data_IF_204446348367
#
_entry.id   IF_204446348367
#
_cell.length_a   1.000
_cell.length_b   1.000
_cell.length_c   1.000
_cell.angle_alpha   90.00
_cell.angle_beta   90.00
_cell.angle_gamma   90.00
#
_symmetry.space_group_name_H-M   'P 1'
#
loop_
_entity.id
_entity.type
_entity.pdbx_description
1 polymer ?
#
# COMPACT_ATOMS: atom_id res chain seq x y z
N UNK A 1 -1.25 6.09 17.70
CA UNK A 1 -1.97 7.16 17.06
C UNK A 1 -1.10 7.55 15.56
N UNK A 2 -1.99 7.40 14.78
CA UNK A 2 -1.26 8.10 13.38
C UNK A 2 -0.98 9.36 12.77
N UNK A 3 -2.12 10.05 13.38
CA UNK A 3 -2.11 11.18 13.46
C UNK A 3 -2.50 11.97 14.90
N UNK A 4 -2.29 12.81 15.51
CA UNK A 4 -2.61 13.69 16.19
C UNK A 4 -3.19 15.26 16.34
N UNK A 5 -3.81 15.70 16.52
CA UNK A 5 -4.67 16.70 16.62
C UNK A 5 -4.96 17.61 17.70
N UNK A 6 -4.04 18.43 18.34
CA UNK A 6 -4.59 19.84 19.28
C UNK A 6 -5.21 20.55 18.44
N UNK A 7 -5.70 21.23 19.00
CA UNK A 7 -6.87 21.72 18.77
C UNK A 7 -7.86 22.66 19.68
N UNK A 8 -8.99 23.89 19.71
CA UNK A 8 -9.73 23.91 20.23
C UNK A 8 -10.77 23.32 19.85
N UNK A 9 -11.77 22.99 20.80
CA UNK A 9 -12.80 21.65 20.46
C UNK A 9 -13.48 21.66 19.28
N UNK A 10 -14.04 23.40 18.57
CA UNK A 10 -14.80 23.45 17.56
C UNK A 10 -13.58 22.66 16.22
N UNK A 11 -12.51 23.23 16.41
CA UNK A 11 -11.48 23.17 14.82
C UNK A 11 -11.47 21.83 14.71
N UNK A 12 -11.04 21.15 16.01
CA UNK A 12 -10.59 19.67 16.24
C UNK A 12 -12.08 18.28 16.11
N UNK A 13 -12.96 19.11 16.04
CA UNK A 13 -14.38 18.43 15.77
C UNK A 13 -14.59 18.83 14.25
N UNK A 14 -14.30 19.97 13.30
CA UNK A 14 -14.66 20.56 12.48
C UNK A 14 -13.82 19.61 11.01
N UNK A 15 -12.56 19.15 11.51
CA UNK A 15 -11.86 18.41 10.51
C UNK A 15 -11.70 16.99 11.00
N UNK A 16 -11.95 16.45 11.54
CA UNK A 16 -12.38 14.76 11.68
C UNK A 16 -12.95 14.27 10.70
N UNK A 17 -13.99 14.02 9.85
CA UNK A 17 -14.55 13.54 8.75
C UNK A 17 -13.28 14.08 7.49
N UNK A 18 -12.43 14.99 7.04
CA UNK A 18 -11.77 14.75 5.99
C UNK A 18 -10.50 14.33 5.92
N UNK A 19 -10.05 14.01 7.09
CA UNK A 19 -9.10 13.33 8.17
C UNK A 19 -8.97 12.19 7.97
N UNK A 20 -10.13 11.54 8.17
CA UNK A 20 -10.53 10.06 8.07
C UNK A 20 -10.97 9.63 6.83
N UNK A 21 -11.44 10.52 5.61
CA UNK A 21 -11.88 10.34 4.38
C UNK A 21 -10.39 9.83 3.84
N UNK A 22 -9.90 11.49 3.75
CA UNK A 22 -8.47 11.25 3.06
C UNK A 22 -7.42 9.82 3.51
N UNK A 23 -7.35 9.85 4.36
CA UNK A 23 -5.84 9.12 5.05
C UNK A 23 -6.70 7.40 5.31
N UNK A 24 -7.71 7.27 5.61
CA UNK A 24 -7.85 5.95 5.31
C UNK A 24 -7.97 5.47 3.94
N UNK A 25 -8.77 5.92 2.85
CA UNK A 25 -8.38 5.74 1.50
C UNK A 25 -7.09 5.71 1.28
N UNK A 26 -5.95 6.88 1.41
CA UNK A 26 -4.76 6.75 0.51
C UNK A 26 -4.10 5.81 1.34
N UNK A 27 -4.13 5.20 2.58
CA UNK A 27 -3.45 4.11 3.74
C UNK A 27 -3.67 3.01 3.14
N UNK A 28 -5.06 2.92 2.29
CA UNK A 28 -5.35 1.05 2.34
C UNK A 28 -4.80 0.72 1.05
N UNK A 29 -5.05 1.67 0.18
CA UNK A 29 -4.26 1.48 -1.09
C UNK A 29 -2.84 1.62 -1.30
N UNK A 30 -2.52 2.39 -0.91
CA UNK A 30 -0.79 1.88 -0.45
C UNK A 30 -0.31 0.82 0.47
N UNK A 31 -1.30 0.28 0.87
CA UNK A 31 -1.11 -0.84 1.49
C UNK A 31 -1.05 -2.06 1.04
N UNK A 32 -2.12 -2.21 0.26
CA UNK A 32 -2.76 -2.69 -0.84
C UNK A 32 -1.74 -2.91 -1.99
N UNK A 33 -1.04 -2.09 -2.80
CA UNK A 33 -0.51 -2.33 -3.41
C UNK A 33 1.02 -2.48 -3.04
N UNK A 34 1.34 -2.25 -1.71
CA UNK A 34 2.54 -2.94 -1.23
C UNK A 34 2.71 -4.39 -1.31
N UNK A 35 1.58 -4.98 -0.83
CA UNK A 35 1.27 -6.33 -0.65
C UNK A 35 1.37 -7.07 -2.49
N UNK A 36 0.31 -6.71 -3.18
CA UNK A 36 0.96 -6.80 -4.49
C UNK A 36 2.36 -6.75 -5.55
N UNK A 37 3.00 -5.94 -5.02
CA UNK A 37 4.49 -5.44 -5.22
C UNK A 37 5.01 -6.35 -4.21
N UNK A 38 5.15 -6.68 -2.97
CA UNK A 38 5.91 -8.20 -2.34
C UNK A 38 5.75 -9.21 -3.08
N UNK A 39 4.71 -9.82 -3.60
CA UNK A 39 4.33 -10.81 -4.33
C UNK A 39 4.40 -11.14 -5.59
N UNK A 40 4.96 -9.52 -6.64
CA UNK A 40 5.51 -9.63 -7.52
C UNK A 40 6.67 -9.84 -7.78
N UNK A 41 7.84 -9.68 -6.64
CA UNK A 41 8.94 -10.50 -6.43
C UNK A 41 10.13 -9.55 -7.25
N UNK A 42 10.16 -8.12 -7.30
CA UNK A 42 11.09 -7.24 -8.55
C UNK A 42 10.25 -7.11 -9.38
N UNK A 43 9.50 -7.83 -9.88
CA UNK A 43 8.77 -7.57 -11.87
C UNK A 43 7.99 -5.93 -11.36
N UNK A 44 7.70 -5.21 -12.47
CA UNK A 44 6.83 -4.25 -12.88
C UNK A 44 5.46 -4.17 -12.21
N UNK A 45 5.13 -3.37 -11.35
CA UNK A 45 3.61 -3.73 -11.28
C UNK A 45 3.19 -1.99 -11.56
N UNK A 46 2.21 -2.00 -12.35
CA UNK A 46 1.21 -0.89 -12.70
C UNK A 46 -0.03 -0.43 -12.42
N UNK A 47 -0.43 0.51 -11.96
CA UNK A 47 -1.78 0.91 -11.32
C UNK A 47 -3.11 1.02 -12.69
N UNK A 48 -4.11 0.00 -12.90
CA UNK A 48 -4.46 0.39 -14.10
C UNK A 48 -5.95 0.75 -13.43
N UNK A 49 -6.36 1.03 -12.84
CA UNK A 49 -7.84 0.83 -12.14
C UNK A 49 -8.62 2.05 -12.13
N UNK A 50 -8.22 3.08 -12.86
CA UNK A 50 -8.85 4.12 -13.24
C UNK A 50 -10.55 4.28 -13.34
N UNK A 51 -10.44 3.64 -14.48
CA UNK A 51 -11.94 3.00 -14.48
C UNK A 51 -12.77 2.26 -13.74
N UNK A 52 -12.22 1.84 -12.72
CA UNK A 52 -13.01 1.36 -11.79
C UNK A 52 -13.02 1.81 -10.63
N UNK A 53 -12.17 3.07 -10.18
CA UNK A 53 -11.98 3.56 -9.02
C UNK A 53 -13.48 4.32 -8.22
N UNK A 54 -13.65 4.25 -7.21
CA UNK A 54 -14.84 4.89 -6.57
C UNK A 54 -14.49 6.60 -6.61
N UNK A 55 -15.13 6.93 -8.08
CA UNK A 55 -14.78 8.34 -8.12
C UNK A 55 -13.41 9.00 -8.57
N UNK A 56 -13.76 10.42 -9.23
CA UNK A 56 -12.79 11.21 -10.02
C UNK A 56 -11.42 11.32 -8.62
N UNK A 57 -11.65 11.43 -7.46
CA UNK A 57 -10.55 11.78 -6.22
C UNK A 57 -9.91 10.29 -6.00
N UNK A 58 -10.82 9.55 -6.34
CA UNK A 58 -10.34 8.33 -5.62
C UNK A 58 -9.51 7.07 -7.10
N UNK A 59 -9.60 7.92 -7.75
CA UNK A 59 -9.25 7.42 -9.31
C UNK A 59 -7.48 8.09 -9.18
N UNK A 60 -7.38 9.64 -9.11
CA UNK A 60 -6.18 10.28 -9.07
C UNK A 60 -5.31 9.91 -7.25
N UNK A 61 -6.52 10.03 -6.55
CA UNK A 61 -5.46 9.58 -5.23
C UNK A 61 -5.00 8.68 -4.74
N UNK A 62 -5.67 7.63 -5.74
CA UNK A 62 -5.63 6.30 -5.64
C UNK A 62 -4.29 5.94 -6.18
N UNK A 63 -4.27 6.21 -7.68
CA UNK A 63 -3.06 6.16 -8.27
C UNK A 63 -1.53 6.58 -7.34
N UNK A 64 -1.61 7.82 -6.89
CA UNK A 64 -0.90 8.34 -5.96
C UNK A 64 -0.23 7.03 -5.01
N UNK A 65 -1.31 7.07 -3.97
CA UNK A 65 -1.08 6.02 -3.19
C UNK A 65 -0.58 4.78 -3.12
N UNK A 66 -0.52 4.34 -4.39
CA UNK A 66 0.02 3.14 -5.46
C UNK A 66 1.25 3.13 -5.63
N UNK A 67 1.77 4.28 -6.32
CA UNK A 67 2.96 4.60 -6.78
C UNK A 67 3.56 4.77 -4.66
N UNK A 68 3.41 5.02 -4.05
CA UNK A 68 3.82 5.14 -2.62
C UNK A 68 4.06 3.55 -2.01
N UNK A 69 3.37 2.45 -2.12
CA UNK A 69 2.64 1.58 -1.92
C UNK A 69 4.01 0.43 -2.77
N UNK A 70 3.94 0.70 -3.96
CA UNK A 70 5.16 -0.01 -4.60
C UNK A 70 4.89 -0.07 -6.03
N UNK A 71 3.76 0.29 -6.69
CA UNK A 71 3.28 0.25 -8.07
C UNK A 71 4.94 1.09 -9.17
N UNK A 72 5.03 0.80 -10.03
CA UNK A 72 5.87 1.73 -10.43
C UNK A 72 5.43 2.75 -11.44
N UNK A 73 4.36 2.81 -11.78
CA UNK A 73 3.74 3.61 -13.04
C UNK A 73 2.33 3.76 -13.16
N UNK A 74 1.77 4.73 -13.31
CA UNK A 74 -0.14 4.57 -13.15
C UNK A 74 -0.47 4.33 -14.91
N UNK A 75 -1.75 4.31 -15.36
CA UNK A 75 -2.32 4.69 -17.06
C UNK A 75 -3.21 6.29 -16.20
N UNK A 76 -3.28 6.63 -15.05
CA UNK A 76 -3.75 7.67 -14.97
C UNK A 76 -3.05 8.94 -15.47
N UNK A 77 -3.16 9.92 -17.05
CA UNK A 77 -2.44 10.79 -17.23
C UNK A 77 -2.34 11.86 -15.92
N UNK A 78 -3.63 12.07 -15.46
CA UNK A 78 -3.89 13.41 -14.88
C UNK A 78 -3.05 13.15 -13.15
N UNK A 79 -2.89 11.45 -12.82
CA UNK A 79 -2.46 11.51 -11.46
C UNK A 79 -0.77 11.68 -12.08
N UNK A 80 -0.43 10.70 -12.74
CA UNK A 80 1.00 10.66 -13.50
C UNK A 80 1.44 12.29 -13.69
N UNK A 81 1.29 13.21 -14.32
CA UNK A 81 1.20 14.90 -14.64
C UNK A 81 1.12 15.87 -12.74
N UNK A 82 0.18 15.38 -12.41
CA UNK A 82 0.02 16.28 -11.15
C UNK A 82 0.84 15.69 -10.01
N UNK A 83 1.86 14.67 -9.95
CA UNK A 83 2.25 14.10 -8.98
C UNK A 83 4.02 13.69 -9.28
N UNK A 84 4.23 14.09 -10.70
CA UNK A 84 5.48 13.80 -11.20
C UNK A 84 5.67 12.60 -11.40
N UNK A 85 5.01 11.64 -11.62
CA UNK A 85 5.06 9.93 -11.58
C UNK A 85 4.76 9.52 -13.23
N UNK A 86 5.40 8.48 -13.90
CA UNK A 86 4.96 7.80 -14.91
C UNK A 86 3.95 7.43 -15.19
N UNK A 87 3.42 7.87 -16.21
CA UNK A 87 2.58 7.41 -17.40
C UNK A 87 2.89 6.34 -18.18
N UNK A 88 1.94 5.20 -17.72
CA UNK A 88 2.18 4.02 -18.64
C UNK A 88 0.64 3.28 -18.99
N UNK A 89 0.80 3.02 -20.25
CA UNK A 89 -0.11 2.15 -21.38
C UNK A 89 0.19 1.70 -22.05
N UNK A 90 -0.93 0.76 -23.17
CA UNK A 90 -0.70 0.62 -24.49
C UNK A 90 -1.79 1.05 -25.13
N UNK A 91 -2.10 0.18 -26.13
CA UNK A 91 -3.62 0.59 -26.96
C UNK A 91 -4.40 -0.55 -26.37
N UNK A 92 -5.86 -0.59 -26.35
CA UNK A 92 -6.79 -1.56 -26.07
C UNK A 92 -7.42 -2.35 -27.10
N UNK A 93 -8.37 -3.52 -26.52
CA UNK A 93 -9.32 -4.39 -27.61
C UNK A 93 -9.66 -3.23 -28.62
N UNK A 94 -10.44 -2.27 -28.54
CA UNK A 94 -11.01 -1.21 -29.20
C UNK A 94 -9.92 -0.71 -30.51
N UNK A 95 -8.55 -0.46 -29.72
CA UNK A 95 -8.13 -0.45 -31.31
C UNK A 95 -7.68 -1.24 -32.14
N UNK A 96 -7.95 -2.40 -31.84
CA UNK A 96 -7.49 -4.03 -32.34
C UNK A 96 -8.59 -3.94 -33.52
N UNK A 97 -10.16 -3.98 -32.83
CA UNK A 97 -11.22 -3.80 -33.58
C UNK A 97 -11.80 -2.87 -34.52
N UNK A 98 -11.01 -1.67 -34.45
CA UNK A 98 -11.35 -0.23 -35.68
C UNK A 98 -10.54 -0.87 -36.91
N UNK A 99 -9.46 -1.89 -37.03
CA UNK A 99 -8.98 -2.03 -38.23
C UNK A 99 -9.66 -3.46 -39.14
N UNK A 100 -9.73 -3.55 -40.45
CA UNK A 100 -10.15 -5.08 -40.93
C UNK A 100 -9.52 -6.31 -40.81
N UNK A 101 -8.35 -6.05 -40.32
CA UNK A 101 -7.76 -7.27 -39.45
C UNK A 101 -6.43 -6.56 -37.97
N UNK A 102 -6.40 -7.73 -37.20
CA UNK A 102 -5.31 -7.51 -36.07
C UNK A 102 -3.78 -7.06 -36.32
N UNK A 103 -3.57 -8.54 -37.06
CA UNK A 103 -2.17 -7.64 -38.17
C UNK A 103 -2.02 -6.76 -37.85
N UNK A 104 -3.09 -5.63 -39.07
CA UNK A 104 -2.68 -4.33 -39.68
C UNK A 104 -3.20 -3.64 -38.36
N UNK A 105 -3.84 -3.71 -37.38
CA UNK A 105 -4.04 -2.99 -36.03
C UNK A 105 -2.49 -3.30 -34.95
N UNK A 106 -2.15 -4.03 -35.44
CA UNK A 106 -0.49 -4.40 -34.87
C UNK A 106 0.69 -3.37 -35.87
N UNK A 107 0.63 -3.36 -36.88
CA UNK A 107 1.61 -2.84 -37.87
C UNK A 107 1.21 -1.30 -37.49
N UNK A 108 -0.03 -0.65 -37.31
CA UNK A 108 -0.04 0.50 -37.58
C UNK A 108 0.30 1.28 -36.29
N UNK A 109 0.12 0.16 -35.09
CA UNK A 109 0.50 0.86 -33.57
C UNK A 109 2.18 0.57 -33.32
N UNK A 110 2.77 -0.80 -34.06
CA UNK A 110 4.26 -0.73 -34.02
C UNK A 110 5.09 0.74 -35.01
N UNK A 111 4.65 1.01 -36.15
CA UNK A 111 4.78 1.69 -36.68
C UNK A 111 4.76 3.36 -36.04
N UNK A 112 3.66 3.76 -34.99
CA UNK A 112 3.78 5.09 -34.07
C UNK A 112 4.78 4.81 -33.29
N UNK A 113 4.74 3.66 -32.28
CA UNK A 113 5.68 3.20 -31.61
C UNK A 113 6.85 2.23 -31.59
N UNK A 114 7.88 2.56 -32.40
CA UNK A 114 8.63 1.62 -32.77
C UNK A 114 9.39 1.14 -31.68
N UNK A 115 10.01 2.03 -30.88
CA UNK A 115 10.78 1.56 -29.80
C UNK A 115 9.83 1.64 -28.57
N UNK A 116 8.76 1.40 -28.40
CA UNK A 116 8.27 0.79 -26.99
C UNK A 116 6.83 -0.01 -27.62
N UNK A 117 6.70 -0.70 -28.61
CA UNK A 117 5.79 -1.57 -29.09
C UNK A 117 5.83 -3.22 -28.15
N UNK A 118 4.51 -2.61 -27.61
CA UNK A 118 3.75 -3.73 -26.42
C UNK A 118 2.32 -4.00 -26.47
N UNK A 119 2.37 -5.15 -27.95
CA UNK A 119 0.84 -5.90 -28.27
C UNK A 119 -0.20 -6.40 -27.36
N UNK A 120 -1.29 -5.94 -27.62
CA UNK A 120 -2.34 -7.33 -26.75
C UNK A 120 -3.16 -8.23 -27.51
N UNK A 121 -2.50 -9.43 -27.34
CA UNK A 121 -2.42 -10.36 -28.60
C UNK A 121 -4.00 -11.53 -28.19
N UNK A 122 -4.80 -11.38 -27.35
CA UNK A 122 -5.89 -12.18 -26.87
C UNK A 122 -7.31 -11.26 -27.08
N UNK A 123 -7.17 -10.42 -28.59
CA UNK A 123 -8.61 -9.79 -28.91
C UNK A 123 -9.62 -10.91 -29.74
N UNK A 124 -8.85 -12.01 -30.29
CA UNK A 124 -9.51 -13.14 -30.69
C UNK A 124 -8.73 -14.37 -30.47
N UNK A 125 -8.39 -14.59 -30.72
CA UNK A 125 -6.96 -16.07 -29.80
C UNK A 125 -5.97 -15.49 -29.48
N UNK A 126 -5.54 -15.76 -28.72
CA UNK A 126 -4.26 -15.63 -28.35
C UNK A 126 -2.97 -16.20 -28.55
N UNK A 127 -3.27 -17.81 -28.92
CA UNK A 127 -2.66 -18.82 -29.77
C UNK A 127 -2.08 -18.90 -31.30
N UNK A 128 -3.26 -18.58 -31.71
CA UNK A 128 -3.34 -18.83 -33.21
C UNK A 128 -3.81 -17.87 -33.88
N UNK A 129 -3.68 -16.21 -33.45
CA UNK A 129 -4.00 -15.19 -34.12
C UNK A 129 -2.79 -14.27 -33.26
N UNK A 130 -3.18 -13.63 -32.44
CA UNK A 130 -2.31 -12.47 -31.99
C UNK A 130 -0.97 -12.93 -31.38
N UNK A 131 -0.34 -13.77 -30.74
CA UNK A 131 1.11 -13.89 -31.11
C UNK A 131 1.86 -14.47 -31.86
N UNK A 132 1.30 -15.25 -33.09
CA UNK A 132 1.89 -15.39 -34.56
C UNK A 132 1.84 -14.12 -35.06
N UNK A 133 0.90 -13.11 -34.98
CA UNK A 133 0.61 -11.87 -35.68
C UNK A 133 1.39 -10.85 -35.10
N UNK A 134 1.60 -10.49 -34.21
CA UNK A 134 2.74 -10.28 -32.98
C UNK A 134 4.33 -10.50 -33.46
N UNK A 135 4.60 -11.89 -33.56
CA UNK A 135 5.70 -12.02 -34.49
C UNK A 135 5.86 -12.13 -35.53
N UNK A 136 5.34 -11.82 -36.12
CA UNK A 136 4.90 -10.86 -37.56
C UNK A 136 5.68 -10.03 -37.61
N UNK A 137 5.07 -8.81 -36.41
CA UNK A 137 5.31 -7.54 -37.07
C UNK A 137 6.62 -7.56 -36.03
N UNK A 138 7.31 -8.20 -35.26
CA UNK A 138 8.44 -8.12 -34.37
C UNK A 138 9.42 -8.49 -35.52
N UNK A 139 9.16 -9.70 -36.23
CA UNK A 139 9.94 -9.38 -37.28
C UNK A 139 10.41 -8.14 -38.64
N UNK A 140 9.24 -8.10 -39.14
CA UNK A 140 9.06 -6.56 -39.58
C UNK A 140 10.10 -4.94 -38.92
N UNK A 141 9.22 -4.93 -37.38
CA UNK A 141 10.87 -4.15 -36.67
C UNK A 141 11.89 -4.06 -36.97
N UNK A 142 12.14 -5.64 -36.31
CA UNK A 142 13.67 -6.12 -36.25
C UNK A 142 14.65 -5.63 -37.83
N UNK A 143 13.63 -6.08 -38.90
CA UNK A 143 14.07 -6.20 -39.51
C UNK A 143 14.54 -4.19 -39.88
N UNK A 144 13.65 -3.65 -39.26
CA UNK A 144 13.52 -2.25 -39.60
C UNK A 144 14.42 -1.38 -38.08
N UNK A 145 15.29 -2.13 -37.86
CA UNK A 145 16.39 -1.88 -36.93
C UNK A 145 15.70 -1.27 -35.34
N UNK A 146 14.49 -1.67 -35.15
CA UNK A 146 14.11 -1.83 -33.93
C UNK A 146 13.04 -3.10 -33.07
N UNK A 147 13.49 -3.42 -31.97
CA UNK A 147 13.02 -4.49 -30.94
C UNK A 147 12.03 -3.54 -30.02
N UNK A 148 11.08 -5.57 -30.29
CA UNK A 148 9.54 -5.21 -29.48
C UNK A 148 9.82 -5.21 -28.04
N UNK A 149 8.98 -4.48 -27.16
CA UNK A 149 8.89 -4.38 -25.80
C UNK A 149 8.02 -5.53 -25.70
N UNK A 150 7.52 -6.34 -26.30
CA UNK A 150 6.19 -7.62 -26.19
C UNK A 150 4.96 -7.90 -26.12
N UNK A 151 4.66 -8.45 -25.46
CA UNK A 151 2.98 -8.94 -25.57
C UNK A 151 2.71 -8.45 -24.35
N UNK A 152 1.10 -7.75 -24.44
CA UNK A 152 -0.10 -8.15 -23.03
C UNK A 152 -0.91 -9.30 -23.38
N UNK A 153 -1.03 -10.22 -22.39
CA UNK A 153 -2.58 -11.37 -22.45
C UNK A 153 -2.96 -10.60 -21.36
N UNK A 154 -4.52 -9.86 -21.33
CA UNK A 154 -5.65 -9.53 -20.37
C UNK A 154 -6.57 -10.82 -20.23
N UNK A 155 -6.39 -12.08 -20.52
CA UNK A 155 -7.92 -12.84 -19.97
C UNK A 155 -7.06 -13.72 -20.09
N UNK A 156 -8.00 -15.36 -20.26
CA UNK A 156 -7.74 -16.64 -19.98
C UNK A 156 -6.88 -17.30 -19.03
N UNK A 157 -6.62 -18.77 -19.49
CA UNK A 157 -5.56 -19.25 -18.19
C UNK A 157 -3.80 -18.64 -18.60
N UNK A 158 -3.27 -17.51 -17.76
CA UNK A 158 -2.82 -16.87 -17.49
C UNK A 158 -1.69 -17.76 -17.45
N UNK A 159 -1.50 -18.94 -16.75
CA UNK A 159 -0.24 -19.89 -16.31
C UNK A 159 -0.15 -20.72 -17.74
N UNK A 160 -1.11 -21.00 -18.41
CA UNK A 160 -1.05 -21.94 -19.84
C UNK A 160 -0.22 -21.11 -21.05
N UNK A 161 -1.40 -19.86 -21.13
CA UNK A 161 -1.07 -18.99 -22.25
C UNK A 161 0.55 -18.68 -21.86
N UNK A 162 0.74 -18.01 -21.29
CA UNK A 162 2.51 -17.14 -20.72
C UNK A 162 3.69 -18.48 -21.11
N UNK A 163 3.09 -19.26 -20.91
CA UNK A 163 4.30 -20.72 -21.29
C UNK A 163 4.04 -20.74 -22.60
N UNK A 164 3.08 -20.87 -23.11
CA UNK A 164 2.98 -21.51 -24.46
C UNK A 164 3.23 -19.94 -25.24
N UNK A 165 3.18 -18.73 -24.98
CA UNK A 165 3.57 -17.69 -25.58
C UNK A 165 4.63 -17.49 -25.50
N UNK A 166 5.54 -17.53 -24.31
CA UNK A 166 7.32 -18.05 -24.33
C UNK A 166 7.71 -18.57 -25.34
N UNK A 167 7.49 -19.61 -25.43
CA UNK A 167 7.68 -20.95 -26.25
C UNK A 167 8.06 -20.63 -27.64
N UNK A 168 6.67 -19.68 -28.30
CA UNK A 168 6.88 -19.15 -29.49
C UNK A 168 7.51 -17.90 -29.61
N UNK A 169 7.48 -16.82 -28.64
CA UNK A 169 8.43 -16.03 -28.99
C UNK A 169 9.86 -16.47 -28.99
N UNK A 170 9.92 -17.57 -28.09
CA UNK A 170 11.48 -17.56 -28.08
C UNK A 170 12.23 -18.76 -29.18
N UNK A 171 11.02 -19.39 -29.70
CA UNK A 171 11.37 -20.26 -30.98
C UNK A 171 11.57 -19.28 -32.72
N UNK A 172 11.06 -17.66 -32.23
CA UNK A 172 10.84 -16.62 -33.32
C UNK A 172 12.02 -16.23 -32.82
N UNK A 173 13.03 -16.45 -32.02
CA UNK A 173 14.09 -15.31 -31.60
C UNK A 173 13.81 -14.11 -30.62
N UNK A 174 12.60 -13.90 -30.08
CA UNK A 174 12.38 -12.97 -29.73
C UNK A 174 12.18 -13.31 -27.67
N UNK A 175 13.74 -13.79 -27.38
CA UNK A 175 13.68 -13.60 -25.91
C UNK A 175 13.73 -13.17 -24.75
N UNK A 176 14.21 -12.00 -25.31
CA UNK A 176 13.98 -10.51 -24.36
C UNK A 176 12.63 -9.95 -24.70
N UNK A 177 11.57 -10.41 -25.29
CA UNK A 177 10.39 -9.80 -25.34
C UNK A 177 9.64 -10.44 -24.01
N UNK A 178 9.04 -9.47 -23.22
CA UNK A 178 8.46 -9.13 -21.83
C UNK A 178 7.08 -9.82 -22.41
N UNK A 179 6.20 -10.16 -21.48
CA UNK A 179 5.20 -10.87 -21.01
C UNK A 179 4.64 -10.04 -20.22
N UNK A 180 3.69 -9.06 -20.54
CA UNK A 180 2.53 -8.52 -19.28
C UNK A 180 1.34 -9.29 -19.29
N UNK A 181 1.25 -9.49 -18.15
CA UNK A 181 -0.04 -9.84 -17.70
C UNK A 181 -0.78 -8.75 -16.75
N UNK A 182 -2.64 -8.49 -17.68
CA UNK A 182 -3.09 -7.98 -16.45
C UNK A 182 -4.36 -8.50 -16.55
N UNK A 183 -5.23 -8.62 -15.79
CA UNK A 183 -6.87 -9.05 -15.08
C UNK A 183 -7.17 -8.40 -13.90
N UNK A 184 -8.44 -9.04 -13.60
CA UNK A 184 -8.57 -8.88 -12.05
C UNK A 184 -7.61 -9.71 -11.14
N UNK A 185 -6.16 -9.29 -10.85
CA UNK A 185 -5.08 -10.22 -10.54
C UNK A 185 -5.12 -9.39 -9.15
N UNK A 186 -4.63 -9.70 -7.98
CA UNK A 186 -4.28 -10.01 -7.06
C UNK A 186 -2.73 -10.44 -6.62
N UNK A 187 -2.21 -10.18 -4.96
CA UNK A 187 -1.30 -10.79 -4.20
C UNK A 187 -1.60 -12.03 -4.59
N UNK A 188 -2.26 -12.69 -4.52
CA UNK A 188 -2.20 -14.29 -4.21
C UNK A 188 -2.13 -14.85 -5.30
N UNK A 189 -3.18 -14.24 -6.26
CA UNK A 189 -2.83 -14.63 -7.69
C UNK A 189 -1.63 -14.92 -8.50
N UNK A 190 -1.05 -13.88 -8.17
CA UNK A 190 0.46 -13.67 -8.41
C UNK A 190 1.29 -14.39 -7.58
N UNK A 191 1.07 -14.58 -6.30
CA UNK A 191 2.25 -15.74 -5.77
C UNK A 191 1.86 -17.29 -6.55
N UNK A 192 0.54 -17.57 -6.45
CA UNK A 192 0.28 -18.73 -7.91
C UNK A 192 0.63 -19.17 -8.99
N UNK A 193 0.57 -18.09 -9.71
CA UNK A 193 1.03 -17.71 -11.33
C UNK A 193 2.56 -17.67 -11.13
N UNK A 194 3.38 -17.16 -10.61
CA UNK A 194 4.58 -17.44 -10.11
C UNK A 194 5.20 -18.66 -9.52
N UNK A 195 4.26 -19.49 -8.55
CA UNK A 195 4.58 -20.64 -8.17
C UNK A 195 4.58 -21.65 -9.25
N UNK A 196 3.22 -21.72 -10.13
CA UNK A 196 3.18 -22.60 -11.41
C UNK A 196 4.09 -22.73 -12.49
N UNK A 197 4.89 -21.12 -12.46
CA UNK A 197 6.14 -20.90 -13.31
C UNK A 197 5.50 -20.01 -14.43
N UNK A 198 4.41 -19.23 -14.64
CA UNK A 198 3.46 -18.41 -15.51
C UNK A 198 4.92 -18.20 -15.94
N UNK A 199 4.84 -17.51 -17.04
CA UNK A 199 6.07 -16.29 -17.72
C UNK A 199 5.55 -14.95 -18.44
N UNK A 200 5.44 -14.60 -16.78
CA UNK A 200 5.16 -13.39 -16.76
C UNK A 200 6.69 -12.13 -16.19
N UNK A 201 6.57 -11.44 -17.04
CA UNK A 201 7.27 -10.45 -16.54
C UNK A 201 7.01 -8.92 -15.96
N UNK A 202 5.87 -8.79 -16.18
CA UNK A 202 4.71 -7.14 -15.65
C UNK A 202 3.75 -7.46 -15.54
N UNK A 203 3.01 -6.82 -14.46
CA UNK A 203 1.65 -7.00 -13.80
C UNK A 203 0.85 -5.47 -13.96
N UNK A 204 -0.20 -5.37 -14.68
CA UNK A 204 -1.55 -4.69 -14.99
C UNK A 204 -2.09 -4.57 -14.30
N UNK A 205 -2.58 -3.92 -12.81
CA UNK A 205 -3.61 -4.29 -12.07
C UNK A 205 -4.27 -2.97 -11.71
N UNK A 206 -5.84 -3.48 -12.14
CA UNK A 206 -6.88 -2.67 -12.11
C UNK A 206 -7.76 -2.81 -10.79
N UNK A 207 -9.00 -3.32 -10.54
CA UNK A 207 -9.94 -3.17 -9.61
C UNK A 207 -9.49 -3.45 -8.39
N UNK A 208 -8.70 -4.72 -8.11
CA UNK A 208 -8.31 -5.58 -6.82
C UNK A 208 -7.48 -4.36 -6.25
N UNK A 209 -6.69 -3.39 -6.62
CA UNK A 209 -6.23 -2.49 -5.72
C UNK A 209 -6.49 -1.26 -5.75
N UNK A 210 -7.02 -0.34 -6.72
CA UNK A 210 -7.73 0.16 -6.78
C UNK A 210 -8.93 0.79 -5.88
N UNK A 211 -9.96 -0.33 -5.55
CA UNK A 211 -10.92 -0.28 -4.59
C UNK A 211 -10.37 -1.43 -3.14
N UNK A 212 -9.10 -1.63 -3.06
CA UNK A 212 -9.17 -1.97 -1.81
C UNK A 212 -9.42 -3.77 -1.40
N UNK A 213 -9.26 -4.13 -2.92
CA UNK A 213 -9.63 -5.31 -3.09
C UNK A 213 -10.79 -6.05 -2.09
N UNK A 214 -10.88 -6.72 -1.39
CA UNK A 214 -11.67 -7.72 -0.67
C UNK A 214 -11.81 -6.77 0.86
N UNK A 215 -10.92 -6.05 1.07
CA UNK A 215 -10.99 -4.87 2.36
C UNK A 215 -11.39 -3.43 1.82
N UNK A 216 -12.22 -3.06 1.23
CA UNK A 216 -12.67 -1.85 0.51
C UNK A 216 -12.86 -0.79 1.86
N UNK A 217 -12.45 -1.01 3.00
CA UNK A 217 -11.81 0.09 3.74
C UNK A 217 -11.16 -0.50 4.97
N UNK A 218 -10.78 0.93 5.13
CA UNK A 218 -9.47 0.66 6.62
C UNK A 218 -9.80 0.33 7.92
N UNK A 219 -10.75 0.93 8.22
CA UNK A 219 -11.36 0.76 9.78
C UNK A 219 -10.99 2.20 10.58
N UNK A 220 -9.82 2.61 9.98
CA UNK A 220 -9.49 4.10 11.22
C UNK A 220 -10.69 4.81 11.07
N UNK A 221 -10.27 5.75 13.08
CA UNK A 221 -10.94 6.33 14.03
C UNK A 221 -10.98 7.27 14.36
N UNK A 222 -10.98 8.49 14.37
CA UNK A 222 -11.02 9.34 15.25
C UNK A 222 -11.54 9.51 16.57
N UNK A 223 -10.95 9.80 18.00
CA UNK A 223 -11.50 9.75 18.92
C UNK A 223 -10.49 11.01 19.91
N UNK A 224 -11.63 11.84 20.61
CA UNK A 224 -10.83 12.54 21.78
C UNK A 224 -10.28 11.60 23.03
N UNK A 225 -9.23 12.20 23.27
CA UNK A 225 -8.19 11.32 24.07
C UNK A 225 -7.71 12.20 25.11
N UNK A 226 -7.79 13.40 25.43
CA UNK A 226 -7.84 14.03 26.02
C UNK A 226 -8.42 15.89 26.01
N UNK A 227 -8.43 16.91 26.81
CA UNK A 227 -8.79 17.81 27.43
C UNK A 227 -8.00 18.82 27.84
N UNK A 228 -7.84 19.72 27.39
CA UNK A 228 -6.64 20.95 28.30
C UNK A 228 -7.51 21.63 28.95
N UNK A 229 -7.13 21.93 29.97
CA UNK A 229 -7.87 22.49 31.62
C UNK A 229 -7.21 23.06 32.42
N UNK A 230 -6.86 24.47 32.24
CA UNK A 230 -6.15 24.92 33.40
C UNK A 230 -4.44 24.86 32.88
N UNK A 231 -4.08 24.67 31.78
CA UNK A 231 -2.77 23.94 30.93
C UNK A 231 -2.26 22.95 31.57
N UNK A 232 -3.29 21.71 32.09
CA UNK A 232 -3.27 20.71 32.52
C UNK A 232 -4.08 19.19 31.55
N UNK A 233 -3.33 18.30 30.81
CA UNK A 233 -4.23 17.29 30.08
C UNK A 233 -5.05 16.63 30.93
N UNK A 234 -5.93 16.61 30.43
CA UNK A 234 -7.45 15.58 31.49
C UNK A 234 -7.78 14.35 30.56
N UNK A 235 -6.81 13.20 30.46
CA UNK A 235 -7.45 12.21 29.99
C UNK A 235 -8.97 11.83 29.84
N UNK A 236 -9.21 11.24 28.63
CA UNK A 236 -10.62 10.82 28.38
C UNK A 236 -11.00 9.75 27.91
N UNK A 237 -11.95 8.63 28.29
CA UNK A 237 -12.43 7.40 28.08
C UNK A 237 -13.54 6.64 27.20
N UNK A 238 -13.56 6.17 26.70
CA UNK A 238 -14.80 6.20 25.86
C UNK A 238 -14.81 4.18 26.43
N UNK A 239 -15.65 3.61 26.94
CA UNK A 239 -16.10 2.47 27.03
C UNK A 239 -16.74 1.91 26.33
N UNK A 240 -16.65 0.70 26.13
CA UNK A 240 -17.42 -0.13 24.64
C UNK A 240 -17.38 -1.95 25.96
N UNK A 241 -18.23 -2.40 25.05
CA UNK A 241 -18.66 -3.50 25.50
C UNK A 241 -17.48 -4.91 24.57
N UNK A 242 -16.63 -4.52 23.79
CA UNK A 242 -15.78 -4.64 22.98
C UNK A 242 -14.45 -4.27 23.15
N UNK A 243 -13.87 -4.80 24.51
CA UNK A 243 -12.57 -4.48 24.73
C UNK A 243 -11.34 -3.85 23.60
N UNK A 244 -11.23 -4.14 22.23
CA UNK A 244 -10.77 -3.49 21.74
C UNK A 244 -10.71 -2.10 20.81
N UNK A 245 -12.15 -2.16 21.67
CA UNK A 245 -12.53 -0.62 20.88
C UNK A 245 -12.44 0.40 22.16
N UNK A 246 -11.98 -0.09 23.27
CA UNK A 246 -11.67 0.92 24.35
C UNK A 246 -10.62 2.07 23.91
N UNK A 247 -10.50 3.27 23.96
CA UNK A 247 -9.39 4.52 23.04
C UNK A 247 -8.15 4.13 23.77
N UNK A 248 -7.58 4.70 24.21
CA UNK A 248 -5.97 5.16 24.93
C UNK A 248 -6.28 6.45 24.98
N UNK A 249 -6.04 6.76 26.30
CA UNK A 249 -6.54 7.92 26.49
C UNK A 249 -5.39 8.77 26.77
N UNK A 250 -5.49 10.00 27.55
CA UNK A 250 -4.27 11.20 27.51
C UNK A 250 -4.13 11.58 26.02
N UNK A 251 -2.80 12.39 25.95
CA UNK A 251 -1.68 12.95 25.19
C UNK A 251 -0.59 12.41 24.60
N UNK A 252 -0.50 11.47 23.36
CA UNK A 252 0.51 10.40 23.11
C UNK A 252 1.45 10.44 22.04
N UNK A 253 2.57 10.38 22.48
CA UNK A 253 3.61 9.54 21.46
C UNK A 253 3.83 8.36 21.31
N UNK A 254 4.66 8.20 20.08
CA UNK A 254 4.32 6.56 19.72
C UNK A 254 6.09 6.46 19.03
N UNK A 255 6.97 5.70 19.95
CA UNK A 255 8.10 5.25 19.34
C UNK A 255 8.05 3.86 18.86
N UNK A 256 9.10 4.14 18.32
CA UNK A 256 9.66 2.77 17.37
C UNK A 256 10.83 2.24 17.77
N UNK A 257 11.15 1.24 18.60
CA UNK A 257 11.98 0.36 19.09
C UNK A 257 12.91 -0.32 17.81
N UNK A 258 14.13 0.15 17.89
CA UNK A 258 15.11 -0.62 16.69
C UNK A 258 15.81 -1.42 17.72
N UNK A 259 16.45 -2.45 17.33
CA UNK A 259 17.79 -3.40 17.24
C UNK A 259 18.76 -2.34 17.00
N UNK A 260 19.71 -2.07 18.39
CA UNK A 260 20.92 -1.36 17.40
C UNK A 260 22.58 -2.22 17.00
N UNK A 261 21.97 -3.73 16.65
CA UNK A 261 22.96 -4.09 15.57
C UNK A 261 22.51 -3.73 14.50
N UNK A 262 21.31 -4.57 14.29
CA UNK A 262 20.51 -4.63 12.94
C UNK A 262 19.86 -3.44 12.60
N UNK A 263 19.50 -2.70 12.99
CA UNK A 263 18.52 -1.65 12.95
C UNK A 263 17.09 -2.14 12.11
N UNK A 264 16.82 -3.79 12.68
CA UNK A 264 15.04 -3.70 12.39
C UNK A 264 14.74 -2.99 13.50
N UNK A 265 12.93 -3.15 13.13
CA UNK A 265 12.02 -3.02 14.15
C UNK A 265 11.25 -3.92 15.44
N UNK A 266 11.36 -4.06 16.20
CA UNK A 266 11.47 -4.61 17.60
C UNK A 266 9.76 -4.66 17.65
N UNK A 267 9.51 -3.32 17.99
CA UNK A 267 8.48 -2.77 18.66
C UNK A 267 7.84 -1.42 18.33
N UNK A 268 6.74 -0.97 18.28
CA UNK A 268 6.04 -0.08 18.52
C UNK A 268 5.54 0.19 19.82
N UNK A 269 6.01 1.53 20.57
CA UNK A 269 5.61 1.60 22.11
C UNK A 269 4.85 2.96 22.45
N UNK A 270 3.60 3.05 22.21
CA UNK A 270 2.83 4.20 22.91
C UNK A 270 2.96 4.65 24.44
N UNK A 271 3.46 5.66 24.71
CA UNK A 271 3.64 6.60 25.67
C UNK A 271 3.29 7.76 25.87
N UNK A 272 2.71 8.21 26.81
CA UNK A 272 2.18 10.00 27.46
C UNK A 272 3.55 10.68 26.32
N UNK A 273 2.85 11.96 25.93
CA UNK A 273 3.76 12.90 25.87
C UNK A 273 4.75 13.24 26.90
N UNK A 274 5.89 13.78 26.22
CA UNK A 274 7.01 14.00 27.49
C UNK A 274 7.70 12.72 28.17
N UNK A 275 6.80 11.70 27.77
CA UNK A 275 7.74 10.10 28.36
C UNK A 275 8.84 9.80 27.68
N UNK A 276 10.24 10.06 28.44
CA UNK A 276 11.62 9.47 27.92
C UNK A 276 11.65 8.17 27.76
N UNK A 277 12.33 7.24 27.12
CA UNK A 277 12.86 6.38 26.81
C UNK A 277 14.15 6.03 27.20
N UNK A 278 14.72 5.33 28.37
CA UNK A 278 16.17 5.27 28.64
C UNK A 278 16.58 4.56 27.82
N UNK A 279 17.60 4.67 26.86
CA UNK A 279 17.68 3.29 25.78
C UNK A 279 19.44 2.83 26.85
N UNK A 280 19.87 2.98 27.70
CA UNK A 280 20.77 2.41 28.58
C UNK A 280 20.38 1.72 29.48
N UNK A 281 18.86 1.14 29.86
CA UNK A 281 18.31 -0.10 31.10
C UNK A 281 17.02 -0.66 30.13
N UNK A 282 17.09 -1.77 30.46
CA UNK A 282 16.54 -2.90 30.08
C UNK A 282 14.70 -2.46 29.86
N UNK A 283 14.39 -2.40 28.93
CA UNK A 283 12.75 -2.05 29.04
C UNK A 283 12.16 -3.04 28.84
N UNK A 284 11.15 -3.31 29.36
CA UNK A 284 9.85 -4.17 29.18
C UNK A 284 8.45 -4.05 28.73
N UNK A 285 8.53 -4.87 27.83
CA UNK A 285 7.20 -4.44 27.09
C UNK A 285 6.40 -5.06 26.85
N UNK A 286 5.30 -5.05 27.27
CA UNK A 286 4.04 -6.24 27.31
C UNK A 286 2.62 -5.71 26.48
N UNK A 287 1.77 -7.01 26.08
CA UNK A 287 0.94 -6.91 25.28
C UNK A 287 -0.76 -6.42 26.05
N UNK A 288 -1.16 -5.48 25.15
CA UNK A 288 -2.35 -4.31 26.52
C UNK A 288 -3.48 -5.20 26.67
N UNK A 289 -3.79 -6.66 25.97
CA UNK A 289 -5.17 -7.51 26.20
C UNK A 289 -4.14 -8.39 27.13
N UNK A 290 -3.25 -9.18 26.37
CA UNK A 290 -3.03 -10.61 26.85
C UNK A 290 -1.47 -10.01 27.81
N UNK A 291 -1.79 -9.63 29.15
CA UNK A 291 -0.46 -8.76 29.95
C UNK A 291 0.67 -10.23 30.66
N UNK A 292 0.25 -11.68 30.27
CA UNK A 292 1.23 -12.36 30.20
C UNK A 292 2.15 -12.48 29.29
N UNK A 293 1.89 -11.67 28.26
CA UNK A 293 3.23 -11.78 27.26
C UNK A 293 3.76 -10.61 27.66
N UNK A 294 4.74 -10.81 27.90
CA UNK A 294 6.05 -9.54 28.37
C UNK A 294 7.37 -10.18 27.97
N UNK A 295 8.28 -9.48 27.27
CA UNK A 295 9.57 -8.79 26.97
C UNK A 295 10.33 -8.40 27.49
N UNK A 296 11.62 -8.67 27.87
CA UNK A 296 12.73 -7.41 28.34
C UNK A 296 13.28 -7.22 26.58
N UNK A 297 13.27 -5.82 27.04
CA UNK A 297 14.51 -5.45 25.35
C UNK A 297 15.58 -4.53 26.06
N UNK A 298 17.12 -5.16 25.39
CA UNK A 298 17.94 -4.51 25.85
C UNK A 298 18.38 -4.09 24.22
N UNK A 299 19.80 -3.41 24.09
CA UNK A 299 20.22 -2.71 23.19
C UNK A 299 19.62 -2.68 21.99
N UNK A 300 18.58 -1.47 22.40
CA UNK A 300 17.55 -0.97 21.02
C UNK A 300 17.71 0.15 20.96
N UNK A 301 17.41 1.17 20.47
CA UNK A 301 17.44 2.27 20.44
C UNK A 301 15.41 2.95 20.43
N UNK A 302 14.97 4.26 20.55
CA UNK A 302 13.88 4.66 20.37
C UNK A 302 13.49 5.47 19.83
N UNK A 303 12.83 6.25 18.59
CA UNK A 303 12.44 6.57 17.72
C UNK A 303 10.73 7.21 17.57
N UNK A 304 11.02 8.48 17.77
CA UNK A 304 9.54 9.23 17.64
C UNK A 304 9.18 9.26 16.78
N UNK A 305 7.50 8.88 16.15
CA UNK A 305 7.33 8.56 15.07
C UNK A 305 6.34 9.69 14.87
N UNK A 306 5.64 10.38 15.51
CA UNK A 306 4.69 11.60 15.42
C UNK A 306 5.51 12.94 15.31
N UNK A 307 5.60 13.67 14.20
CA UNK A 307 6.47 14.98 14.44
C UNK A 307 5.01 16.06 13.90
N UNK A 308 5.51 17.19 14.12
CA UNK A 308 4.59 18.10 14.23
C UNK A 308 4.76 18.67 12.88
N UNK A 309 3.13 18.55 11.80
CA UNK A 309 3.27 19.04 10.52
C UNK A 309 2.61 20.52 10.22
N UNK A 310 1.73 20.58 11.16
CA UNK A 310 1.12 22.39 11.37
C UNK A 310 1.50 22.34 12.95
N UNK A 311 1.82 23.72 13.59
CA UNK A 311 2.07 24.53 14.21
C UNK A 311 0.54 25.69 14.53
N UNK A 312 -0.47 25.97 14.89
CA UNK A 312 -1.22 26.98 15.36
C UNK A 312 -1.81 27.25 13.85
N UNK A 313 -2.21 26.66 13.34
CA UNK A 313 -2.48 26.73 11.61
C UNK A 313 -1.49 26.96 10.53
N UNK A 314 0.40 26.46 10.87
CA UNK A 314 1.03 27.13 9.56
C UNK A 314 1.56 25.23 9.53
N UNK A 315 1.84 25.35 8.28
CA UNK A 315 2.53 24.61 7.74
C UNK A 315 3.77 24.61 8.47
N UNK A 316 4.41 23.74 9.02
CA UNK A 316 6.03 23.61 9.45
C UNK A 316 6.90 22.09 9.44
N UNK A 317 6.68 21.22 8.24
CA UNK A 317 6.18 20.22 7.91
C UNK A 317 7.60 20.11 6.51
N UNK A 318 8.14 18.95 5.94
CA UNK A 318 8.98 19.33 4.99
C UNK A 318 8.05 18.49 3.54
N UNK A 319 7.69 18.90 2.61
CA UNK A 319 6.98 18.57 1.58
C UNK A 319 7.95 17.70 1.12
N UNK A 320 7.82 16.79 0.22
CA UNK A 320 8.26 15.63 -0.59
C UNK A 320 7.27 15.25 -1.53
N UNK A 321 8.12 14.84 -2.45
CA UNK A 321 7.74 14.22 -3.57
C UNK A 321 7.26 13.23 -3.86
N UNK A 322 6.44 12.53 -4.65
CA UNK A 322 5.78 11.18 -4.41
C UNK A 322 6.63 10.27 -4.56
N UNK A 323 7.93 10.28 -5.44
CA UNK A 323 9.23 9.91 -5.55
C UNK A 323 9.65 9.14 -4.28
N UNK A 324 9.74 10.80 -3.68
CA UNK A 324 10.75 10.61 -2.01
C UNK A 324 10.21 9.39 -1.51
N UNK A 325 8.10 9.63 -1.43
CA UNK A 325 7.69 8.96 0.13
C UNK A 325 7.45 7.64 -0.79
N UNK A 326 7.38 7.43 -1.78
CA UNK A 326 7.72 5.79 -2.40
C UNK A 326 8.83 5.18 -1.47
N UNK A 327 10.33 5.91 -1.85
CA UNK A 327 11.75 5.83 -1.24
C UNK A 327 11.65 5.50 0.18
N UNK A 328 11.50 6.45 0.92
CA UNK A 328 10.87 6.42 2.36
C UNK A 328 10.26 5.15 2.66
N UNK A 329 9.13 4.97 1.87
CA UNK A 329 7.98 3.57 2.06
C UNK A 329 9.02 2.53 2.07
N UNK A 330 9.79 2.81 1.24
CA UNK A 330 10.91 1.06 0.74
C UNK A 330 11.65 1.05 1.86
N UNK A 331 11.98 2.04 2.47
CA UNK A 331 13.53 2.05 3.19
C UNK A 331 13.04 1.61 4.50
N UNK A 332 12.03 1.94 5.22
CA UNK A 332 11.15 1.92 6.15
C UNK A 332 10.87 0.24 6.38
N UNK A 333 9.89 0.10 5.06
CA UNK A 333 9.61 -1.71 4.96
C UNK A 333 10.73 -2.50 5.50
N UNK A 334 12.07 -2.05 4.87
CA UNK A 334 12.94 -2.42 5.00
C UNK A 334 13.98 -3.40 6.44
N UNK A 335 13.22 -2.42 7.02
CA UNK A 335 13.95 -2.36 8.86
C UNK A 335 12.97 -3.39 9.22
N UNK A 336 11.98 -4.07 8.75
CA UNK A 336 11.22 -5.04 9.22
C UNK A 336 11.50 -6.43 8.79
N UNK A 337 11.62 -7.72 9.76
CA UNK A 337 11.47 -9.05 9.64
C UNK A 337 10.20 -9.11 8.63
N UNK A 338 10.73 -10.68 7.52
CA UNK A 338 9.68 -10.68 6.75
C UNK A 338 8.59 -11.41 7.18
N UNK A 339 8.81 -11.85 8.15
CA UNK A 339 7.68 -12.75 9.24
C UNK A 339 6.81 -11.31 9.27
N UNK A 340 6.72 -10.23 9.34
CA UNK A 340 5.59 -9.16 9.45
C UNK A 340 5.23 -8.40 8.27
N UNK A 341 5.62 -9.19 7.06
CA UNK A 341 5.61 -8.22 5.56
C UNK A 341 4.96 -9.68 4.67
N UNK A 342 5.07 -10.88 5.23
CA UNK A 342 4.33 -12.17 4.29
C UNK A 342 2.52 -11.75 4.43
N UNK A 343 2.54 -12.11 3.00
CA UNK A 343 1.24 -11.54 3.25
C UNK A 343 0.03 -13.22 3.55
N UNK A 344 0.76 -14.06 4.02
CA UNK A 344 -0.14 -15.29 4.23
C UNK A 344 0.45 -15.55 5.89
N UNK A 345 -0.78 -15.39 6.86
CA UNK A 345 -0.18 -15.51 8.40
C UNK A 345 0.79 -14.84 8.80
N UNK A 346 1.00 -13.33 8.35
CA UNK A 346 2.19 -12.22 9.08
C UNK A 346 1.77 -12.44 10.77
N UNK A 347 2.99 -12.78 11.15
CA UNK A 347 3.27 -12.30 12.14
C UNK A 347 3.20 -11.18 13.17
N UNK A 348 2.08 -11.05 13.96
CA UNK A 348 1.54 -9.70 14.48
C UNK A 348 2.88 -8.48 15.03
N UNK A 349 2.65 -7.49 14.52
CA UNK A 349 3.63 -6.70 15.03
C UNK A 349 3.23 -6.06 16.57
N UNK A 350 4.46 -6.00 17.59
CA UNK A 350 4.02 -5.97 18.61
C UNK A 350 3.53 -4.05 19.04
N UNK A 351 2.83 -3.92 18.91
CA UNK A 351 2.37 -2.11 19.77
C UNK A 351 1.50 -2.05 20.82
N UNK A 352 2.74 -1.57 21.91
CA UNK A 352 2.45 -1.82 23.54
C UNK A 352 2.20 -0.69 23.76
N UNK A 353 1.56 -0.43 25.38
CA UNK A 353 1.67 0.76 25.91
C UNK A 353 2.92 0.92 27.03
N UNK A 354 3.07 2.51 27.36
CA UNK A 354 3.73 2.62 28.53
C UNK A 354 3.51 1.89 29.73
N UNK A 355 4.02 1.60 30.97
CA UNK A 355 3.13 1.25 32.18
C UNK A 355 1.98 2.15 32.19
N UNK A 356 2.73 3.78 32.49
CA UNK A 356 2.17 5.01 32.94
C UNK A 356 0.92 5.50 32.05
N UNK A 357 1.26 5.04 30.31
CA UNK A 357 -0.47 4.57 29.97
C UNK A 357 -1.13 3.86 29.90
N UNK A 358 -0.97 2.70 30.46
CA UNK A 358 -1.67 1.69 30.54
C UNK A 358 -2.28 2.14 32.55
N UNK A 359 -1.54 1.91 32.91
CA UNK A 359 -1.77 2.66 34.46
C UNK A 359 -3.30 3.39 34.53
N UNK A 360 -2.65 4.96 33.75
CA UNK A 360 -3.79 5.53 33.95
C UNK A 360 -5.28 4.83 32.78
N UNK A 361 -4.96 4.11 31.63
CA UNK A 361 -6.24 3.77 31.06
C UNK A 361 -6.59 2.50 32.18
N UNK A 362 -6.13 1.55 32.86
CA UNK A 362 -6.57 0.80 33.58
C UNK A 362 -7.53 1.66 35.20
N UNK A 363 -7.07 2.96 35.65
CA UNK A 363 -7.51 3.45 36.65
C UNK A 363 -9.11 4.08 35.97
N UNK A 364 -9.16 4.99 34.85
CA UNK A 364 -10.19 5.11 34.42
C UNK A 364 -11.34 4.00 33.95
N UNK A 365 -10.56 3.30 33.40
CA UNK A 365 -12.18 1.60 33.08
C UNK A 365 -12.43 1.36 34.31
N UNK A 366 -11.87 1.55 35.65
CA UNK A 366 -12.19 1.25 36.84
C UNK A 366 -13.15 2.24 37.59
N UNK A 367 -13.12 3.40 37.58
CA UNK A 367 -13.71 4.91 37.69
C UNK A 367 -15.31 4.80 37.48
N UNK A 368 -15.07 4.59 35.77
CA UNK A 368 -16.31 4.20 34.66
C UNK A 368 -16.97 3.41 35.27
N UNK A 369 -16.52 1.77 35.72
CA UNK A 369 -17.26 0.91 36.29
C UNK A 369 -17.47 0.97 37.56
N UNK A 370 -17.06 1.62 38.52
CA UNK A 370 -17.05 2.00 40.10
C UNK A 370 -18.41 2.81 39.97
N UNK A 371 -18.73 3.83 39.37
CA UNK A 371 -19.95 4.93 39.30
C UNK A 371 -20.74 4.13 38.26
N UNK A 372 -20.76 2.75 37.56
CA UNK A 372 -22.05 2.16 37.13
C UNK A 372 -22.54 1.24 38.19
N UNK A 373 -21.53 0.71 39.10
CA UNK A 373 -22.10 -0.26 39.51
C UNK A 373 -23.30 0.44 41.09
N UNK A 374 -22.63 1.73 41.25
CA UNK A 374 -23.74 2.54 42.03
C UNK A 374 -25.02 2.60 41.52
N UNK A 375 -25.54 2.44 40.08
CA UNK A 375 -26.81 2.54 39.42
C UNK A 375 -27.34 1.21 39.16
N UNK A 376 -26.68 0.75 39.64
CA UNK A 376 -27.36 -0.88 39.50
C UNK A 376 -28.02 -1.88 40.35
N UNK A 377 -28.08 -1.10 41.68
CA UNK A 377 -28.58 -1.97 42.88
C UNK A 377 -30.14 -1.16 42.61
#
# INVERSE_FOLDING_TARGET
PLIRVKANIIEAQLIETAILNTINFQTLVATKSSRISFSAKGDLVMEFGLRRAQGRSAGVYGAKAAIIGGCSATSNVLAAKKFDVPAIGTHSHSWIQSFDSELEAFRAYAKIYPNNTLLLVDTYDTLASGVPNAITVFKELRASSHEPLGIRIDSGDLEYLTKQARKMLDAAGFESAKITASNDLDEYAIDQLKLFGAKIDSWGIGTRLITGGDSSSLGGVYKLSGIEKDGEIIAKIKISNDPRKINNPGYKQVFRLYDKDNCMALADLIALDGESIDESAPLEIFHPLYTYKRKILTNFSAHKLLRPVFKEGKFVGVRRTVSEIARFSKEQKSKFWLEHLRNVHPQSYKVDLSQKLWDIRKSLINECNLNLKEKYV
#
